data_IF_307702778778
#
_entry.id   IF_307702778778
#
_cell.length_a   1.000
_cell.length_b   1.000
_cell.length_c   1.000
_cell.angle_alpha   90.00
_cell.angle_beta   90.00
_cell.angle_gamma   90.00
#
_symmetry.space_group_name_H-M   'P 1'
#
loop_
_entity.id
_entity.type
_entity.pdbx_description
1 polymer ?
#
# COMPACT_ATOMS: atom_id res chain seq x y z
N UNK A 1 11.10 5.68 -21.71
CA UNK A 1 11.33 4.05 -21.55
C UNK A 1 10.60 3.49 -19.89
N UNK A 2 9.56 2.82 -19.91
CA UNK A 2 8.92 2.44 -18.57
C UNK A 2 10.19 0.94 -18.53
N UNK A 3 10.31 1.25 -17.35
CA UNK A 3 11.28 -0.35 -16.65
C UNK A 3 10.44 -1.28 -17.39
N UNK A 4 10.83 -2.52 -18.42
CA UNK A 4 9.87 -3.73 -18.70
C UNK A 4 9.39 -4.49 -17.50
N UNK A 5 10.57 -4.43 -16.34
CA UNK A 5 10.44 -5.35 -14.46
C UNK A 5 8.72 -4.71 -14.56
N UNK A 6 8.24 -3.74 -14.54
CA UNK A 6 6.97 -3.49 -13.67
C UNK A 6 5.59 -4.04 -14.88
N UNK A 7 5.80 -4.88 -15.21
CA UNK A 7 4.48 -5.20 -15.89
C UNK A 7 3.06 -4.14 -15.83
N UNK A 8 2.09 -4.48 -16.62
CA UNK A 8 0.37 -3.63 -16.56
C UNK A 8 -0.16 -3.54 -14.74
N UNK A 9 0.74 -3.45 -13.71
CA UNK A 9 0.21 -2.75 -12.59
C UNK A 9 -0.38 -1.44 -12.66
N UNK A 10 -2.15 -1.96 -12.81
CA UNK A 10 -2.96 -0.85 -12.42
C UNK A 10 -2.32 -0.32 -10.71
N UNK A 11 -2.22 0.93 -10.66
CA UNK A 11 -2.06 1.17 -9.14
C UNK A 11 -0.71 1.39 -8.11
N UNK A 12 0.57 1.28 -9.58
CA UNK A 12 1.64 1.66 -9.56
C UNK A 12 2.02 3.47 -8.97
N UNK A 13 1.42 4.10 -10.22
CA UNK A 13 1.40 5.60 -10.01
C UNK A 13 1.44 6.66 -8.44
N UNK A 14 0.97 5.71 -7.41
CA UNK A 14 0.56 6.22 -6.30
C UNK A 14 1.89 5.66 -5.16
N UNK A 15 2.38 4.19 -5.44
CA UNK A 15 3.20 3.56 -4.62
C UNK A 15 4.63 4.11 -5.29
N UNK A 16 5.08 4.10 -6.11
CA UNK A 16 6.62 4.25 -6.29
C UNK A 16 6.91 6.19 -6.03
N UNK A 17 5.65 7.02 -6.24
CA UNK A 17 6.42 8.37 -5.44
C UNK A 17 6.92 8.48 -3.86
N UNK A 18 6.74 7.60 -3.06
CA UNK A 18 6.38 6.95 -1.56
C UNK A 18 7.78 6.32 -1.73
N UNK A 19 7.97 5.11 -2.40
CA UNK A 19 9.27 4.19 -2.40
C UNK A 19 10.49 4.94 -2.46
N UNK A 20 10.03 5.58 -3.37
CA UNK A 20 11.63 6.82 -4.04
C UNK A 20 12.02 7.59 -3.02
N UNK A 21 11.21 8.08 -2.35
CA UNK A 21 11.24 9.07 -1.19
C UNK A 21 12.03 8.66 -0.35
N UNK A 22 11.76 7.17 0.27
CA UNK A 22 11.95 6.59 1.55
C UNK A 22 13.32 5.72 1.09
N UNK A 23 13.66 6.62 -0.37
CA UNK A 23 15.22 5.51 -0.87
C UNK A 23 15.19 4.08 -0.79
N UNK A 24 13.32 3.64 -1.47
CA UNK A 24 12.95 2.28 -1.96
C UNK A 24 13.35 2.15 -3.18
N UNK A 25 13.00 3.04 -3.81
CA UNK A 25 13.38 2.73 -5.12
C UNK A 25 14.83 4.10 -5.93
N UNK A 26 15.85 3.48 -6.63
CA UNK A 26 16.03 4.45 -7.26
C UNK A 26 15.49 4.78 -8.86
N UNK A 27 15.48 6.01 -9.56
CA UNK A 27 15.42 6.27 -10.40
C UNK A 27 15.89 7.11 -11.28
N UNK A 28 15.61 7.20 -13.07
CA UNK A 28 16.59 8.47 -13.11
C UNK A 28 15.90 9.67 -13.03
N UNK A 29 17.20 10.26 -13.11
CA UNK A 29 17.36 11.82 -12.66
C UNK A 29 15.58 12.83 -13.22
N UNK A 30 15.61 12.45 -14.46
CA UNK A 30 14.41 12.59 -14.85
C UNK A 30 12.86 12.63 -14.12
N UNK A 31 13.03 11.42 -13.88
CA UNK A 31 11.85 10.59 -13.35
C UNK A 31 11.71 11.12 -11.73
N UNK A 32 13.01 11.66 -11.04
CA UNK A 32 13.21 11.86 -10.10
C UNK A 32 12.63 13.37 -9.48
N UNK A 33 13.05 14.15 -10.65
CA UNK A 33 12.18 15.20 -10.50
C UNK A 33 11.02 15.88 -11.03
N UNK A 34 10.34 15.37 -11.90
CA UNK A 34 8.70 15.06 -11.86
C UNK A 34 7.93 14.33 -10.56
N UNK A 35 8.61 13.44 -9.89
CA UNK A 35 8.15 12.76 -8.82
C UNK A 35 8.38 13.85 -7.55
N UNK A 36 9.68 14.76 -7.13
CA UNK A 36 10.41 15.82 -6.72
C UNK A 36 8.68 17.05 -6.71
N UNK A 37 8.58 17.25 -7.72
CA UNK A 37 7.24 18.47 -7.93
C UNK A 37 6.14 17.97 -7.74
N UNK A 38 5.68 16.74 -7.96
CA UNK A 38 4.20 15.99 -7.44
C UNK A 38 4.01 15.82 -5.91
N UNK A 39 5.26 15.94 -4.87
CA UNK A 39 5.65 15.63 -3.88
C UNK A 39 5.54 17.29 -3.48
N UNK A 40 6.14 17.89 -4.05
CA UNK A 40 6.29 19.43 -3.22
C UNK A 40 5.33 20.43 -3.16
N UNK A 41 3.88 20.01 -4.45
CA UNK A 41 2.67 20.77 -4.44
C UNK A 41 1.54 19.83 -3.69
N UNK A 42 2.23 19.78 -2.52
CA UNK A 42 0.68 18.97 -1.52
C UNK A 42 1.10 18.12 -0.30
N UNK A 43 1.58 17.69 0.11
CA UNK A 43 1.47 17.13 1.59
C UNK A 43 2.21 17.64 2.56
N UNK A 44 2.66 18.70 2.52
CA UNK A 44 3.17 19.23 3.66
C UNK A 44 3.59 20.86 3.81
N UNK A 45 2.20 21.69 3.72
CA UNK A 45 1.95 23.03 3.34
C UNK A 45 1.58 23.13 5.00
N UNK A 46 2.21 23.32 6.15
CA UNK A 46 1.40 23.76 7.36
C UNK A 46 0.20 22.80 8.01
N UNK A 47 0.61 21.57 8.93
CA UNK A 47 -0.44 21.10 9.43
C UNK A 47 -1.21 22.23 10.49
N UNK A 48 -1.26 23.46 10.48
CA UNK A 48 -1.86 24.23 11.14
C UNK A 48 -3.03 24.99 10.39
N UNK A 49 -3.11 24.48 9.28
CA UNK A 49 -4.52 24.48 7.75
C UNK A 49 -5.22 23.65 8.06
N UNK A 50 -4.81 22.43 9.10
CA UNK A 50 -5.63 21.31 8.64
C UNK A 50 -7.08 20.97 8.95
N UNK A 51 -7.35 22.19 9.73
CA UNK A 51 -8.49 22.29 10.17
C UNK A 51 -9.87 22.86 9.27
N UNK A 52 -8.98 23.30 8.03
CA UNK A 52 -9.98 23.89 7.00
C UNK A 52 -9.70 22.47 6.03
N UNK A 53 -9.20 21.47 5.83
CA UNK A 53 -9.19 20.59 5.01
C UNK A 53 -9.68 19.67 4.63
N UNK A 54 -10.84 19.54 5.53
CA UNK A 54 -11.55 18.32 5.73
C UNK A 54 -12.50 18.02 4.44
N UNK A 55 -12.48 18.86 3.38
CA UNK A 55 -13.12 18.49 1.86
C UNK A 55 -11.97 18.79 1.27
N UNK A 56 -12.04 17.76 0.00
CA UNK A 56 -11.58 18.40 -1.23
C UNK A 56 -12.22 19.49 -2.01
N UNK A 57 -12.12 20.46 -2.49
CA UNK A 57 -12.37 21.52 -3.18
C UNK A 57 -13.41 20.65 -4.44
N UNK A 58 -14.11 21.28 -4.71
CA UNK A 58 -15.45 20.62 -5.99
C UNK A 58 -15.15 21.65 -7.21
N UNK A 59 -15.12 21.14 -8.38
CA UNK A 59 -14.88 22.19 -9.52
C UNK A 59 -15.95 21.16 -10.76
N UNK A 60 -16.78 22.06 -11.14
CA UNK A 60 -17.24 21.75 -13.02
C UNK A 60 -16.25 20.63 -13.30
N UNK A 61 -16.27 19.68 -14.43
CA UNK A 61 -15.46 19.29 -15.42
C UNK A 61 -14.81 19.81 -16.23
N UNK A 62 -15.74 21.40 -17.34
CA UNK A 62 -15.14 21.76 -17.91
C UNK A 62 -14.76 22.78 -17.46
N UNK A 63 -14.30 23.46 -16.33
CA UNK A 63 -12.96 23.94 -15.65
C UNK A 63 -11.88 23.48 -15.78
N UNK A 64 -12.06 21.91 -15.56
CA UNK A 64 -10.60 21.35 -15.48
C UNK A 64 -10.10 20.77 -17.09
N UNK A 65 -11.35 21.46 -18.02
CA UNK A 65 -11.01 20.71 -19.58
C UNK A 65 -11.27 19.37 -19.62
N UNK A 66 -12.39 19.25 -18.99
CA UNK A 66 -13.17 17.62 -19.51
C UNK A 66 -14.63 18.01 -19.38
N UNK A 67 -15.27 17.42 -20.83
CA UNK A 67 -16.51 17.39 -21.25
C UNK A 67 -17.28 17.07 -19.93
N UNK A 68 -18.32 17.08 -19.59
CA UNK A 68 -19.26 16.39 -18.41
C UNK A 68 -19.85 15.73 -19.05
N UNK A 69 -20.14 15.59 -20.30
CA UNK A 69 -20.46 14.68 -21.05
C UNK A 69 -19.89 13.11 -21.55
N UNK A 70 -18.52 13.09 -21.38
CA UNK A 70 -17.70 11.61 -20.88
C UNK A 70 -17.99 11.44 -19.96
N UNK A 71 -18.76 11.78 -18.92
CA UNK A 71 -18.67 10.88 -17.26
C UNK A 71 -20.24 10.64 -18.11
N UNK A 72 -20.90 10.93 -18.47
CA UNK A 72 -22.44 10.46 -18.80
C UNK A 72 -21.77 9.57 -19.70
N UNK A 73 -21.33 9.45 -20.77
CA UNK A 73 -21.03 8.50 -21.46
C UNK A 73 -20.50 7.39 -20.93
N UNK A 74 -19.82 7.57 -20.20
CA UNK A 74 -19.11 6.14 -18.69
C UNK A 74 -20.08 5.53 -18.24
N UNK A 75 -20.51 6.50 -17.17
CA UNK A 75 -21.84 5.68 -16.43
C UNK A 75 -22.73 4.79 -17.35
N UNK A 76 -23.09 5.39 -18.71
CA UNK A 76 -24.20 4.75 -19.51
C UNK A 76 -23.14 3.29 -20.20
N UNK A 77 -22.22 3.63 -20.04
CA UNK A 77 -21.44 2.35 -20.83
C UNK A 77 -21.52 1.39 -19.45
N UNK A 78 -21.15 1.77 -17.88
CA UNK A 78 -21.40 0.50 -16.94
C UNK A 78 -21.94 0.57 -16.50
N UNK A 79 -23.93 0.97 -16.95
CA UNK A 79 -24.78 0.73 -16.78
C UNK A 79 -25.19 -0.58 -18.11
N UNK A 80 -24.59 -0.48 -18.98
CA UNK A 80 -25.20 -1.33 -20.63
C UNK A 80 -24.40 -2.51 -20.14
N UNK A 81 -23.11 -2.61 -20.00
CA UNK A 81 -22.45 -3.78 -19.47
C UNK A 81 -22.35 -4.38 -18.46
N UNK A 82 -22.94 -4.03 -17.37
CA UNK A 82 -23.69 -4.09 -16.12
C UNK A 82 -22.67 -4.70 -14.97
N UNK A 83 -21.42 -3.47 -15.17
CA UNK A 83 -20.37 -3.55 -13.93
C UNK A 83 -20.99 -2.89 -12.85
N UNK A 84 -21.09 -4.06 -11.95
CA UNK A 84 -21.25 -3.08 -10.52
C UNK A 84 -20.22 -2.82 -9.90
N UNK A 85 -20.29 -1.28 -9.52
CA UNK A 85 -19.68 0.15 -8.73
C UNK A 85 -20.49 0.16 -7.67
N UNK A 86 -19.61 0.42 -6.90
CA UNK A 86 -19.53 0.68 -5.32
C UNK A 86 -19.85 2.12 -5.34
N UNK A 87 -18.99 2.80 -5.69
CA UNK A 87 -18.61 4.33 -5.53
C UNK A 87 -17.28 4.87 -6.38
N UNK A 88 -17.86 5.55 -6.96
CA UNK A 88 -16.75 6.75 -7.79
C UNK A 88 -15.99 7.92 -7.59
N UNK A 89 -15.15 8.51 -7.79
CA UNK A 89 -14.35 9.48 -7.56
C UNK A 89 -13.64 9.68 -8.52
N UNK A 90 -13.89 11.08 -9.24
CA UNK A 90 -12.97 11.66 -10.03
C UNK A 90 -12.21 12.89 -9.82
N UNK A 91 -10.82 12.66 -9.67
CA UNK A 91 -9.95 14.28 -9.50
C UNK A 91 -9.30 14.36 -10.31
N UNK A 92 -8.62 15.74 -10.54
CA UNK A 92 -8.18 15.96 -11.52
C UNK A 92 -7.45 17.69 -10.93
N UNK A 93 -6.41 17.76 -10.70
CA UNK A 93 -5.53 18.84 -9.99
C UNK A 93 -6.25 18.96 -8.22
N UNK A 94 -5.80 17.74 -7.76
CA UNK A 94 -6.63 17.56 -6.08
C UNK A 94 -8.26 18.16 -6.09
N UNK A 95 -8.94 18.44 -7.05
CA UNK A 95 -10.30 18.77 -6.90
C UNK A 95 -11.16 17.80 -7.78
N UNK A 96 -12.21 17.49 -7.04
CA UNK A 96 -13.04 16.31 -7.44
C UNK A 96 -14.45 16.93 -8.26
N UNK A 97 -13.86 16.50 -9.47
CA UNK A 97 -15.04 16.85 -10.52
C UNK A 97 -16.26 15.91 -10.88
N UNK A 98 -16.36 14.62 -9.91
CA UNK A 98 -17.47 13.79 -10.08
C UNK A 98 -17.34 12.93 -8.56
N UNK A 99 -18.26 12.57 -7.91
CA UNK A 99 -18.48 12.07 -6.86
C UNK A 99 -19.93 11.03 -6.65
N UNK A 100 -20.00 9.76 -6.90
CA UNK A 100 -21.20 8.96 -6.64
C UNK A 100 -20.76 7.85 -5.49
N UNK A 101 -21.97 7.43 -5.41
CA UNK A 101 -22.20 6.19 -4.43
C UNK A 101 -23.43 5.18 -5.30
N UNK A 102 -23.69 3.97 -5.49
CA UNK A 102 -24.37 3.11 -5.79
C UNK A 102 -25.14 2.50 -4.87
N UNK A 103 -26.63 2.37 -4.96
CA UNK A 103 -27.36 1.86 -3.94
C UNK A 103 -26.99 0.48 -3.86
N UNK A 104 -27.05 -0.23 -2.80
CA UNK A 104 -27.25 0.17 -1.14
C UNK A 104 -26.10 0.71 -0.42
N UNK A 105 -25.48 1.36 -1.02
CA UNK A 105 -23.88 2.08 -0.88
C UNK A 105 -23.92 3.35 -0.48
N UNK A 106 -23.40 3.97 0.82
CA UNK A 106 -23.66 5.05 0.77
C UNK A 106 -21.96 5.26 1.40
N UNK A 107 -21.78 6.88 1.63
CA UNK A 107 -20.32 7.49 1.95
C UNK A 107 -20.25 7.12 3.04
N UNK A 108 -21.01 6.82 4.50
CA UNK A 108 -20.59 6.52 5.60
C UNK A 108 -20.50 5.36 6.36
N UNK A 109 -20.78 4.40 5.32
CA UNK A 109 -20.23 2.85 5.11
C UNK A 109 -18.87 2.37 4.87
N UNK A 110 -17.90 1.92 6.04
CA UNK A 110 -16.59 1.34 5.81
C UNK A 110 -17.01 0.26 4.96
N UNK A 111 -15.59 0.73 3.87
CA UNK A 111 -15.28 -0.20 3.01
C UNK A 111 -14.04 -1.30 3.15
N UNK A 112 -13.76 -2.35 2.77
CA UNK A 112 -12.60 -3.07 2.94
C UNK A 112 -12.09 -2.39 1.13
N UNK A 113 -10.35 -1.49 1.23
CA UNK A 113 -9.60 -1.54 0.20
C UNK A 113 -8.76 -2.49 -0.42
N UNK A 114 -8.94 -4.00 -0.09
CA UNK A 114 -8.24 -4.80 -0.32
C UNK A 114 -6.83 -4.42 -0.61
N UNK A 115 -5.81 -4.64 -1.77
CA UNK A 115 -4.91 -4.32 -1.53
C UNK A 115 -4.42 -3.01 -1.75
N UNK A 116 -5.16 -2.07 -2.29
CA UNK A 116 -4.85 -0.70 -1.05
C UNK A 116 -4.38 -0.61 -0.27
N UNK A 117 -4.80 -1.80 0.74
CA UNK A 117 -3.95 -1.82 2.04
C UNK A 117 -2.83 -1.87 1.98
N UNK A 118 -1.68 -2.33 1.41
CA UNK A 118 -0.54 -2.41 0.72
C UNK A 118 0.40 -1.09 0.84
N UNK A 119 -0.21 -0.07 0.32
CA UNK A 119 -0.03 1.59 0.23
C UNK A 119 0.14 1.93 1.38
N UNK A 120 -0.83 1.48 2.40
CA UNK A 120 -0.99 1.97 4.33
C UNK A 120 0.32 1.50 4.49
N UNK A 121 0.71 0.28 4.70
CA UNK A 121 1.68 -0.90 5.46
C UNK A 121 2.59 -0.03 5.04
N UNK A 122 2.92 0.03 3.53
CA UNK A 122 4.58 0.60 3.06
C UNK A 122 4.42 2.27 3.76
N UNK A 123 3.49 3.25 3.73
CA UNK A 123 3.66 4.44 4.58
C UNK A 123 4.08 4.35 5.69
N UNK A 124 3.35 3.08 6.42
CA UNK A 124 3.93 2.99 8.18
C UNK A 124 5.38 2.30 8.14
N UNK A 125 5.40 1.64 7.12
CA UNK A 125 7.22 1.13 7.28
C UNK A 125 8.06 2.67 7.04
N UNK A 126 7.66 3.31 6.01
CA UNK A 126 8.20 4.56 5.55
C UNK A 126 8.56 5.84 6.79
N UNK A 127 7.07 5.66 7.69
CA UNK A 127 7.21 6.79 8.89
C UNK A 127 8.33 5.77 9.61
N UNK A 128 8.30 5.06 9.93
CA UNK A 128 8.78 4.04 10.84
C UNK A 128 10.39 3.43 10.72
N UNK A 129 10.60 3.85 9.75
CA UNK A 129 12.14 4.17 9.18
C UNK A 129 12.68 5.37 9.13
N UNK A 130 12.19 6.50 9.04
CA UNK A 130 12.09 7.84 9.46
C UNK A 130 12.37 7.85 10.71
N UNK A 131 11.92 7.78 11.63
CA UNK A 131 11.91 7.69 12.84
C UNK A 131 12.88 6.85 13.88
N UNK A 132 13.69 6.36 12.81
CA UNK A 132 15.00 5.30 13.39
C UNK A 132 14.49 3.89 13.66
N UNK A 133 13.19 3.58 14.00
CA UNK A 133 12.32 2.30 14.68
C UNK A 133 12.77 0.93 13.63
N UNK A 134 12.53 0.89 12.47
CA UNK A 134 12.70 -0.05 11.48
C UNK A 134 14.13 0.90 10.51
N UNK A 135 15.15 -0.23 9.43
CA UNK A 135 15.94 0.14 8.59
C UNK A 135 15.40 -0.69 7.35
N UNK A 136 15.67 -0.68 6.53
CA UNK A 136 15.35 -0.42 5.06
C UNK A 136 16.23 -2.37 4.67
N UNK A 137 17.33 -2.12 5.32
CA UNK A 137 18.66 -3.18 4.92
C UNK A 137 18.63 -3.81 6.22
N UNK A 138 17.31 -3.96 6.91
CA UNK A 138 17.42 -4.87 8.30
C UNK A 138 16.67 -6.44 7.55
N UNK A 139 18.05 -7.56 7.96
CA UNK A 139 17.31 -8.69 7.33
C UNK A 139 15.88 -9.60 8.00
N UNK A 140 15.36 -10.00 7.46
CA UNK A 140 13.79 -11.33 7.98
C UNK A 140 14.66 -11.42 8.63
N UNK A 141 15.44 -12.79 8.64
CA UNK A 141 16.01 -14.18 9.91
C UNK A 141 16.53 -13.10 10.80
N UNK A 142 16.77 -11.61 10.87
CA UNK A 142 17.58 -11.35 12.38
C UNK A 142 15.90 -10.21 12.90
N UNK A 143 14.88 -10.19 12.57
CA UNK A 143 13.42 -10.12 12.90
C UNK A 143 13.25 -11.06 13.68
N UNK A 144 13.08 -11.93 13.03
CA UNK A 144 12.33 -13.27 13.48
C UNK A 144 13.23 -14.54 13.39
N UNK A 145 13.76 -14.56 14.38
CA UNK A 145 15.28 -15.59 14.63
C UNK A 145 14.55 -16.91 14.96
N UNK A 146 13.56 -17.27 15.80
CA UNK A 146 13.30 -18.48 16.14
C UNK A 146 12.43 -19.11 15.23
N UNK A 147 11.93 -18.35 14.87
CA UNK A 147 11.10 -18.96 12.62
C UNK A 147 11.70 -19.14 12.09
N UNK A 148 12.85 -18.38 12.04
CA UNK A 148 14.29 -18.53 11.13
C UNK A 148 14.93 -19.74 11.43
N UNK A 149 14.93 -20.35 12.44
CA UNK A 149 15.77 -21.58 12.87
C UNK A 149 15.05 -22.97 12.15
N UNK A 150 14.05 -22.74 12.17
CA UNK A 150 12.68 -24.02 11.65
C UNK A 150 12.58 -23.91 10.10
N UNK A 151 13.15 -22.40 9.45
CA UNK A 151 12.99 -22.73 8.15
C UNK A 151 14.40 -23.24 7.27
N UNK A 152 13.87 -23.89 6.03
CA UNK A 152 15.10 -24.03 4.90
C UNK A 152 16.59 -23.62 5.59
N UNK A 153 17.46 -24.13 5.34
CA UNK A 153 18.92 -23.02 4.81
C UNK A 153 18.76 -22.91 3.44
N UNK A 154 18.91 -21.51 3.61
CA UNK A 154 18.45 -21.11 2.19
C UNK A 154 19.74 -19.56 1.85
N UNK A 155 21.00 -19.40 0.82
CA UNK A 155 21.47 -18.18 0.93
C UNK A 155 20.64 -17.44 0.67
N UNK A 156 19.26 -17.56 -0.13
CA UNK A 156 18.59 -16.66 -0.38
C UNK A 156 17.57 -15.94 0.67
N UNK A 157 17.35 -16.93 1.72
CA UNK A 157 16.67 -16.37 2.67
C UNK A 157 17.44 -15.58 4.10
N UNK A 158 18.79 -15.90 3.76
CA UNK A 158 20.05 -15.22 4.89
C UNK A 158 20.16 -13.49 4.13
N UNK A 159 19.73 -13.23 2.80
CA UNK A 159 19.60 -12.24 2.09
C UNK A 159 18.57 -11.32 2.26
N UNK A 160 17.35 -11.92 2.58
CA UNK A 160 16.33 -11.51 2.45
C UNK A 160 16.08 -10.39 3.11
N UNK A 161 15.63 -8.90 3.35
CA UNK A 161 15.53 -7.61 4.07
C UNK A 161 13.77 -7.26 3.36
N UNK A 162 14.07 -6.06 4.58
CA UNK A 162 12.33 -4.80 4.21
C UNK A 162 12.62 -4.41 3.21
N UNK A 163 13.47 -4.09 2.39
CA UNK A 163 13.32 -3.39 1.34
C UNK A 163 13.09 -4.20 0.34
N UNK A 164 13.21 -5.18 0.54
CA UNK A 164 13.07 -7.06 -0.62
C UNK A 164 11.30 -6.95 -0.52
N UNK A 165 10.89 -6.83 0.71
CA UNK A 165 9.63 -6.87 0.93
C UNK A 165 8.65 -6.08 0.17
N UNK A 166 9.00 -4.89 0.74
CA UNK A 166 8.41 -3.40 0.08
C UNK A 166 8.44 -3.17 -1.43
N UNK A 167 9.68 -3.98 -2.38
CA UNK A 167 9.46 -3.87 -3.76
C UNK A 167 9.15 -5.06 -4.47
N UNK A 168 8.64 -6.23 -3.81
CA UNK A 168 7.75 -7.36 -3.92
C UNK A 168 8.97 -7.94 -5.22
N UNK A 169 9.98 -7.78 -4.77
CA UNK A 169 11.45 -8.94 -5.13
C UNK A 169 11.69 -10.00 -4.11
N UNK A 170 10.99 -10.65 -3.53
CA UNK A 170 11.17 -11.28 -2.32
C UNK A 170 12.30 -13.30 -3.31
N UNK A 171 12.00 -13.28 -4.24
CA UNK A 171 12.65 -14.27 -4.86
C UNK A 171 11.78 -15.31 -4.57
N UNK A 172 11.15 -15.21 -3.55
CA UNK A 172 9.97 -16.84 -3.67
C UNK A 172 9.22 -16.70 -5.06
N UNK A 173 8.87 -18.32 -5.42
CA UNK A 173 8.40 -18.99 -6.16
C UNK A 173 6.87 -18.59 -6.25
N UNK A 174 6.51 -18.49 -4.99
CA UNK A 174 4.97 -18.57 -4.70
C UNK A 174 4.54 -17.50 -3.44
N UNK A 175 3.15 -17.48 -3.83
CA UNK A 175 2.24 -16.66 -2.50
C UNK A 175 2.32 -18.12 -1.40
N UNK A 176 2.56 -17.75 0.11
CA UNK A 176 2.89 -18.29 0.87
C UNK A 176 1.60 -18.67 1.44
N UNK A 177 0.32 -17.96 1.28
CA UNK A 177 -0.99 -18.27 1.82
C UNK A 177 -2.17 -19.14 1.04
N UNK A 178 -1.26 -20.15 0.29
CA UNK A 178 -2.35 -20.73 -0.35
C UNK A 178 -2.31 -22.20 0.18
N UNK A 179 -1.67 -22.17 1.42
CA UNK A 179 -2.28 -23.51 2.10
C UNK A 179 -2.73 -23.50 3.16
N UNK A 180 -3.97 -24.30 3.24
CA UNK A 180 -4.60 -24.32 4.91
C UNK A 180 -4.28 -24.50 5.96
N UNK A 181 -4.94 -23.41 6.95
CA UNK A 181 -4.02 -22.92 8.04
C UNK A 181 -2.81 -22.52 8.13
N UNK A 182 -2.37 -21.54 6.98
CA UNK A 182 -0.90 -21.13 6.65
C UNK A 182 -1.39 -19.61 7.46
N UNK A 183 -2.16 -19.08 7.51
CA UNK A 183 -2.50 -17.97 8.54
C UNK A 183 -2.70 -18.12 10.52
N UNK A 184 -2.60 -19.13 10.91
CA UNK A 184 -1.96 -19.80 12.69
C UNK A 184 -0.38 -19.50 12.80
N UNK A 185 0.30 -19.28 11.72
CA UNK A 185 1.65 -19.20 11.90
C UNK A 185 2.17 -19.11 10.14
N UNK A 186 1.37 -17.30 10.10
CA UNK A 186 1.50 -17.13 8.73
C UNK A 186 3.56 -16.27 8.92
N UNK A 187 3.90 -16.37 9.51
CA UNK A 187 5.70 -16.22 9.63
C UNK A 187 6.26 -17.17 9.28
N UNK A 188 6.23 -18.25 9.67
CA UNK A 188 6.61 -19.46 9.49
C UNK A 188 6.56 -19.63 7.89
N UNK A 189 5.54 -19.81 7.66
CA UNK A 189 4.49 -20.27 6.34
C UNK A 189 5.50 -19.16 5.42
N UNK A 190 5.25 -17.79 5.66
CA UNK A 190 6.58 -17.22 4.53
C UNK A 190 7.94 -17.85 4.33
N UNK A 191 8.44 -17.60 5.54
CA UNK A 191 9.93 -18.36 5.71
C UNK A 191 10.33 -19.68 5.05
N UNK A 192 9.20 -20.39 4.88
CA UNK A 192 9.43 -21.88 4.60
C UNK A 192 9.48 -21.78 2.56
N UNK A 193 8.53 -20.66 1.97
CA UNK A 193 8.65 -20.99 1.09
C UNK A 193 9.35 -20.85 0.01
N UNK A 194 9.44 -21.88 -1.14
CA UNK A 194 10.52 -21.88 -1.80
C UNK A 194 11.27 -20.63 -2.40
N UNK A 195 12.25 -20.03 -2.65
CA UNK A 195 12.99 -19.43 -3.54
C UNK A 195 13.26 -19.64 -5.46
N UNK A 196 12.71 -18.74 -5.92
CA UNK A 196 12.93 -19.49 -7.64
C UNK A 196 14.09 -18.31 -8.14
N UNK A 197 14.31 -16.99 -7.50
CA UNK A 197 15.28 -15.88 -7.77
C UNK A 197 16.06 -15.66 -6.41
N UNK A 198 17.34 -14.57 -6.47
CA UNK A 198 17.61 -14.38 -5.53
C UNK A 198 16.84 -12.87 -5.19
N UNK A 199 16.67 -12.43 -3.94
CA UNK A 199 15.60 -11.44 -3.37
C UNK A 199 16.43 -9.83 -4.46
N UNK A 200 15.55 -9.30 -4.96
CA UNK A 200 15.81 -7.84 -5.44
C UNK A 200 15.61 -8.21 -6.97
N UNK A 201 15.79 -9.29 -7.83
CA UNK A 201 15.87 -9.77 -8.97
C UNK A 201 14.91 -9.55 -9.82
N UNK A 202 13.89 -10.29 -9.48
CA UNK A 202 12.70 -10.64 -9.85
C UNK A 202 11.24 -9.75 -9.18
N UNK A 203 11.07 -8.90 -9.96
CA UNK A 203 9.04 -8.80 -8.99
C UNK A 203 8.16 -9.47 -9.40
N UNK A 204 7.75 -10.00 -8.14
CA UNK A 204 6.67 -11.14 -7.69
C UNK A 204 5.80 -10.34 -6.83
N UNK A 205 4.23 -10.12 -7.57
CA UNK A 205 3.73 -9.94 -6.45
C UNK A 205 3.07 -10.45 -5.66
N UNK A 206 3.08 -10.28 -4.37
CA UNK A 206 2.99 -11.12 -3.02
C UNK A 206 3.10 -10.50 -1.70
N UNK A 207 1.44 -10.82 -1.64
CA UNK A 207 1.08 -10.21 -0.22
C UNK A 207 1.56 -11.06 0.86
N UNK A 208 2.23 -12.01 1.13
CA UNK A 208 2.90 -12.46 2.34
C UNK A 208 3.99 -11.50 2.08
N UNK A 209 4.74 -10.87 1.72
CA UNK A 209 5.46 -9.75 1.58
C UNK A 209 5.34 -8.50 2.64
N UNK A 210 3.95 -8.31 2.43
CA UNK A 210 3.37 -6.76 2.91
C UNK A 210 3.26 -7.23 4.42
N UNK A 211 2.34 -8.69 4.59
CA UNK A 211 2.26 -8.79 6.06
C UNK A 211 3.79 -9.02 7.00
N UNK A 212 4.81 -9.35 6.03
CA UNK A 212 5.89 -9.64 7.12
C UNK A 212 6.46 -7.91 7.17
N UNK A 213 5.52 -7.14 6.38
CA UNK A 213 6.10 -6.34 6.98
C UNK A 213 5.09 -5.55 7.78
N UNK A 214 3.95 -5.59 8.17
CA UNK A 214 3.61 -5.30 9.02
C UNK A 214 4.02 -6.73 10.70
N UNK A 215 4.43 -7.94 10.32
CA UNK A 215 4.66 -8.31 11.60
C UNK A 215 5.79 -7.58 12.00
N UNK A 216 7.24 -7.32 11.03
CA UNK A 216 7.91 -6.39 11.52
C UNK A 216 7.51 -5.55 12.32
N UNK A 217 7.17 -4.63 11.91
CA UNK A 217 6.30 -3.35 12.53
C UNK A 217 6.01 -3.99 14.04
N UNK A 218 5.05 -5.41 14.46
CA UNK A 218 4.85 -5.66 15.83
C UNK A 218 5.72 -5.82 15.99
N UNK A 219 7.14 -7.01 15.81
CA UNK A 219 8.23 -7.25 16.62
C UNK A 219 9.01 -5.93 17.43
N UNK A 220 8.69 -4.65 16.71
CA UNK A 220 9.08 -3.50 17.21
C UNK A 220 7.93 -3.15 18.32
N UNK A 221 7.21 -4.04 18.84
CA UNK A 221 6.34 -3.25 19.58
C UNK A 221 5.45 -1.62 18.69
N UNK A 222 5.07 -2.34 17.80
CA UNK A 222 4.14 -1.14 16.71
C UNK A 222 3.23 -1.96 16.20
N UNK A 223 2.07 -1.57 16.67
CA UNK A 223 0.53 -2.15 16.06
C UNK A 223 0.76 -1.13 14.90
N UNK A 224 0.39 -2.35 13.80
CA UNK A 224 0.42 -0.85 12.85
C UNK A 224 -1.00 -0.38 12.39
N UNK A 225 -2.09 -0.93 12.63
CA UNK A 225 -3.24 0.29 12.65
C UNK A 225 -3.66 1.44 13.75
N UNK A 226 -2.68 0.95 14.62
CA UNK A 226 -2.86 2.28 15.85
C UNK A 226 -1.69 3.33 15.21
N UNK A 227 -0.26 2.65 14.73
CA UNK A 227 0.39 3.44 14.20
C UNK A 227 0.16 4.48 13.18
N UNK A 228 -0.48 4.07 12.19
CA UNK A 228 -1.34 4.71 10.95
C UNK A 228 -1.97 5.47 11.35
N UNK A 229 -3.21 5.05 12.63
CA UNK A 229 -3.94 5.90 13.18
C UNK A 229 -3.23 7.51 13.68
N UNK A 230 -2.79 7.40 14.37
CA UNK A 230 -1.64 8.41 14.81
C UNK A 230 -0.92 9.25 14.33
N UNK A 231 -0.24 8.66 13.18
CA UNK A 231 0.73 9.06 12.32
C UNK A 231 0.31 10.01 11.31
N UNK A 232 -0.57 9.16 10.81
CA UNK A 232 -1.00 9.92 9.42
C UNK A 232 -2.43 9.99 9.15
N UNK A 233 -3.84 9.01 9.80
CA UNK A 233 -5.18 8.54 9.00
C UNK A 233 -6.12 10.19 10.22
N UNK A 234 -5.64 10.27 11.38
CA UNK A 234 -6.09 11.32 12.07
C UNK A 234 -5.31 12.29 12.10
N UNK A 235 -4.62 12.91 11.79
CA UNK A 235 -3.84 14.18 10.73
C UNK A 235 -4.43 14.41 9.72
N UNK A 236 -5.09 13.28 8.91
CA UNK A 236 -5.62 13.91 7.85
C UNK A 236 -7.35 13.51 7.96
N UNK A 237 -7.58 13.60 8.73
CA UNK A 237 -9.38 13.56 9.21
C UNK A 237 -9.74 12.71 9.17
N UNK A 238 -9.16 11.25 9.00
CA UNK A 238 -9.62 10.14 8.62
C UNK A 238 -9.80 8.87 9.82
N UNK A 239 -10.68 8.45 10.27
CA UNK A 239 -11.45 7.73 11.18
C UNK A 239 -12.20 6.87 11.02
N UNK A 240 -12.69 6.15 11.74
CA UNK A 240 -13.29 5.05 12.26
C UNK A 240 -13.25 4.00 10.89
N UNK A 241 -11.48 3.65 11.01
CA UNK A 241 -10.87 2.48 10.18
C UNK A 241 -10.67 1.35 10.89
N UNK A 242 -10.63 0.45 10.19
CA UNK A 242 -10.83 -0.89 10.77
C UNK A 242 -9.81 -2.08 9.89
N UNK A 243 -8.87 -2.78 10.81
CA UNK A 243 -8.19 -3.86 9.90
C UNK A 243 -8.26 -4.91 9.96
N UNK A 244 -8.35 -6.34 9.63
CA UNK A 244 -8.47 -7.77 9.86
C UNK A 244 -7.12 -8.26 10.08
N UNK A 245 -7.05 -8.96 11.17
CA UNK A 245 -5.86 -9.30 11.82
C UNK A 245 -5.88 -10.90 11.91
N UNK A 246 -4.89 -11.45 11.84
CA UNK A 246 -4.52 -13.25 11.94
C UNK A 246 -4.78 -13.29 13.51
N UNK A 247 -4.80 -14.70 13.45
CA UNK A 247 -5.05 -15.34 15.24
C UNK A 247 -4.02 -14.95 16.39
N UNK A 248 -2.73 -14.51 15.99
CA UNK A 248 -1.22 -13.54 16.74
C UNK A 248 -1.27 -12.03 16.90
N UNK A 249 -3.11 -11.31 16.52
CA UNK A 249 -3.16 -9.86 16.44
C UNK A 249 -2.01 -9.59 15.48
N UNK A 250 -1.84 -9.43 14.58
CA UNK A 250 -1.16 -8.67 13.43
C UNK A 250 -2.05 -8.63 12.40
N UNK A 251 -2.04 -7.16 12.18
CA UNK A 251 -2.79 -6.69 10.70
C UNK A 251 -2.71 -7.86 9.94
N UNK A 252 -3.23 -8.19 8.96
CA UNK A 252 -2.94 -8.68 7.83
C UNK A 252 -1.84 -7.94 6.69
N UNK A 253 -1.56 -6.35 7.01
CA UNK A 253 -0.85 -5.96 5.95
C UNK A 253 -1.12 -5.69 4.54
N UNK A 254 -1.55 -6.52 3.75
CA UNK A 254 -1.18 -6.63 2.11
C UNK A 254 -3.25 -6.22 2.22
N UNK A 255 -3.91 -6.53 3.03
CA UNK A 255 -5.27 -6.35 2.28
C UNK A 255 -6.47 -5.78 3.64
N UNK A 256 -7.40 -6.46 4.05
CA UNK A 256 -7.98 -6.00 5.02
C UNK A 256 -8.37 -4.64 5.81
N UNK A 257 -7.74 -4.02 5.10
CA UNK A 257 -8.17 -2.50 5.63
C UNK A 257 -9.44 -2.16 4.72
N UNK A 258 -10.05 -1.15 6.08
CA UNK A 258 -11.26 -0.73 6.04
C UNK A 258 -11.43 1.04 6.38
N UNK A 259 -11.64 1.36 5.34
CA UNK A 259 -12.47 2.75 5.54
C UNK A 259 -13.43 3.57 5.12
N UNK A 260 -14.02 5.01 5.32
CA UNK A 260 -14.94 5.37 4.60
C UNK A 260 -14.57 6.36 3.36
#
# INVERSE_FOLDING_TARGET
DRPKALGDIRGVSYVYPLMWRFGVLRVPEIVEKNMSLTLEFGFFRDLKEAETMNQLMRTTPEEMGLHSQNILNLLERLEKENISVVSMMLLRHNQVLYKAYWPPYTQEQLRTVYSLSKTFTAMAIGIAAGEGKIRLDERIVDLFPEQAKNAPDSPQLQMLTIRHLLMMSTGQGNEPFHQENAWDDAISAFLREPFADAPGETFRYNTGATYMLSAALKQRGIDLEEYLRDKLLTPMGITGTRWIRDPNGICTGGFGFSLH
#
